data_IF_059906493639
#
_entry.id   IF_059906493639
#
_cell.length_a   1.000
_cell.length_b   1.000
_cell.length_c   1.000
_cell.angle_alpha   90.00
_cell.angle_beta   90.00
_cell.angle_gamma   90.00
#
_symmetry.space_group_name_H-M   'P 1'
#
loop_
_entity.id
_entity.type
_entity.pdbx_description
1 polymer ?
#
# COMPACT_ATOMS: atom_id res chain seq x y z
N UNK A 1 37.37 26.74 4.13
CA UNK A 1 37.17 26.70 5.66
C UNK A 1 35.99 25.89 5.84
N UNK A 2 36.40 25.06 7.20
CA UNK A 2 35.64 24.22 7.48
C UNK A 2 34.24 24.05 8.03
N UNK A 3 33.34 23.23 7.46
CA UNK A 3 31.93 23.83 7.90
C UNK A 3 31.48 23.14 8.94
N UNK A 4 31.14 23.81 9.95
CA UNK A 4 30.93 23.24 11.54
C UNK A 4 29.91 24.15 12.00
N UNK A 5 28.56 23.57 12.68
CA UNK A 5 27.69 24.23 13.13
C UNK A 5 28.13 25.71 13.61
N UNK A 6 28.81 25.76 14.50
CA UNK A 6 29.42 27.37 15.09
C UNK A 6 29.45 28.16 14.16
N UNK A 7 30.11 27.68 12.98
CA UNK A 7 30.79 28.82 12.35
C UNK A 7 29.57 29.01 11.54
N UNK A 8 29.27 27.52 10.86
CA UNK A 8 27.45 28.22 10.10
C UNK A 8 26.66 29.23 10.61
N UNK A 9 26.22 29.05 12.07
CA UNK A 9 25.50 29.94 12.63
C UNK A 9 25.82 31.29 12.69
N UNK A 10 27.93 31.59 12.93
CA UNK A 10 28.04 33.09 13.15
C UNK A 10 27.81 33.30 11.03
N UNK A 11 28.36 32.93 10.65
CA UNK A 11 27.77 33.10 9.31
C UNK A 11 26.35 33.62 8.89
N UNK A 12 25.48 32.75 9.46
CA UNK A 12 23.82 33.62 9.06
C UNK A 12 23.75 34.50 10.02
N UNK A 13 24.14 34.20 11.19
CA UNK A 13 23.85 35.86 12.10
C UNK A 13 24.84 36.85 11.34
N UNK A 14 26.16 37.02 10.76
CA UNK A 14 26.71 38.08 10.12
C UNK A 14 25.56 38.58 8.63
N UNK A 15 25.48 37.81 8.06
CA UNK A 15 24.68 37.82 7.18
C UNK A 15 23.05 38.83 6.84
N UNK A 16 22.38 37.68 8.27
CA UNK A 16 21.38 38.86 8.76
C UNK A 16 21.88 40.65 9.48
N UNK A 17 22.90 40.16 10.27
CA UNK A 17 23.49 41.60 10.90
C UNK A 17 23.78 42.69 10.48
N UNK A 18 24.14 41.98 9.15
CA UNK A 18 25.07 43.24 7.77
C UNK A 18 23.93 42.86 6.62
N UNK A 19 22.73 42.72 6.77
CA UNK A 19 21.77 43.19 5.54
C UNK A 19 22.10 42.38 4.50
N UNK A 20 23.13 41.34 4.29
CA UNK A 20 23.46 40.66 3.08
C UNK A 20 22.34 39.74 2.61
N UNK A 21 21.34 39.73 3.36
CA UNK A 21 19.88 39.33 2.71
C UNK A 21 18.90 39.72 1.70
N UNK A 22 18.90 39.53 0.35
CA UNK A 22 18.07 39.92 -0.23
C UNK A 22 16.52 39.32 0.45
N UNK A 23 15.72 40.19 0.57
CA UNK A 23 14.05 40.15 0.87
C UNK A 23 13.95 38.53 0.22
N UNK A 24 12.94 38.21 0.62
CA UNK A 24 12.28 37.21 -0.42
C UNK A 24 10.69 37.70 -1.39
N UNK A 25 10.90 38.28 -2.62
CA UNK A 25 9.67 38.68 -3.84
C UNK A 25 8.76 38.43 -2.73
N UNK A 26 7.82 39.13 -2.92
CA UNK A 26 6.27 38.63 -2.84
C UNK A 26 5.77 37.24 -3.47
N UNK A 27 5.42 35.77 -2.90
CA UNK A 27 4.99 34.75 -3.64
C UNK A 27 4.00 35.40 -4.71
N UNK A 28 4.48 34.89 -6.12
CA UNK A 28 3.29 34.91 -7.24
C UNK A 28 1.95 33.89 -6.84
N UNK A 29 0.79 34.31 -6.98
CA UNK A 29 -0.14 33.77 -6.06
C UNK A 29 -0.62 32.10 -6.61
N UNK A 30 -0.12 32.40 -8.16
CA UNK A 30 -0.04 31.56 -8.92
C UNK A 30 0.72 30.16 -8.45
N UNK A 31 1.96 30.56 -8.14
CA UNK A 31 2.93 29.43 -8.13
C UNK A 31 2.49 29.21 -5.92
N UNK A 32 2.00 30.15 -5.51
CA UNK A 32 1.95 29.42 -4.27
C UNK A 32 1.02 28.79 -4.05
N UNK A 33 -0.52 28.73 -5.08
CA UNK A 33 -1.65 27.29 -5.47
C UNK A 33 -1.13 26.61 -5.92
N UNK A 34 -0.12 26.55 -6.91
CA UNK A 34 0.78 24.78 -7.30
C UNK A 34 1.01 24.53 -6.36
N UNK A 35 2.01 25.10 -5.87
CA UNK A 35 2.71 24.89 -4.47
C UNK A 35 2.00 24.26 -3.53
N UNK A 36 1.28 24.51 -3.06
CA UNK A 36 0.27 23.67 -1.90
C UNK A 36 -0.36 22.82 -2.21
N UNK A 37 -1.19 22.49 -3.94
CA UNK A 37 -1.51 21.40 -4.65
C UNK A 37 -0.97 20.06 -4.49
N UNK A 38 0.85 20.41 -5.24
CA UNK A 38 1.44 19.35 -5.25
C UNK A 38 2.08 19.15 -3.69
N UNK A 39 1.83 19.79 -2.73
CA UNK A 39 2.28 19.13 -1.85
C UNK A 39 1.56 18.48 -1.03
N UNK A 40 0.13 19.00 -1.56
CA UNK A 40 -1.24 17.86 -0.72
C UNK A 40 -1.19 16.90 -1.56
N UNK A 41 -1.32 16.24 -2.51
CA UNK A 41 -0.65 15.39 -3.08
C UNK A 41 0.48 14.69 -3.08
N UNK A 42 1.42 14.97 -2.76
CA UNK A 42 2.89 14.36 -2.48
C UNK A 42 2.17 13.81 -0.87
N UNK A 43 1.75 14.43 0.12
CA UNK A 43 1.20 14.08 1.24
C UNK A 43 0.34 13.13 0.89
N UNK A 44 -1.40 12.70 -0.06
CA UNK A 44 -1.85 12.27 -0.44
C UNK A 44 -1.44 10.38 -0.75
N UNK A 45 -0.55 10.62 -0.86
CA UNK A 45 0.53 9.44 -1.99
C UNK A 45 1.29 8.98 -1.06
N UNK A 46 1.75 9.55 0.14
CA UNK A 46 2.58 9.20 1.40
C UNK A 46 1.24 8.08 1.98
N UNK A 47 0.58 9.28 2.46
CA UNK A 47 -0.10 8.41 3.44
C UNK A 47 -1.16 7.07 2.90
N UNK A 48 -1.44 7.20 1.62
CA UNK A 48 -1.80 5.75 0.77
C UNK A 48 -0.91 5.22 0.80
N UNK A 49 0.00 5.08 0.68
CA UNK A 49 1.78 4.20 0.45
C UNK A 49 1.83 3.66 1.82
N UNK A 50 1.81 4.41 2.96
CA UNK A 50 1.48 4.23 4.12
C UNK A 50 0.66 3.43 4.76
N UNK A 51 -0.78 3.40 4.23
CA UNK A 51 -2.17 2.62 4.77
C UNK A 51 -1.83 0.87 4.44
N UNK A 52 -1.25 1.42 2.66
CA UNK A 52 -1.00 -0.07 2.05
C UNK A 52 0.02 -0.90 2.80
N UNK A 53 1.03 -0.31 2.90
CA UNK A 53 2.34 -1.10 3.80
C UNK A 53 1.27 -1.16 5.30
N UNK A 54 0.37 -0.95 6.01
CA UNK A 54 -0.46 -1.30 7.33
C UNK A 54 -1.28 -2.30 6.72
N UNK A 55 -2.38 -2.09 5.43
CA UNK A 55 -3.02 -3.19 5.53
C UNK A 55 -1.97 -4.50 4.99
N UNK A 56 -1.18 -4.74 3.77
CA UNK A 56 -0.44 -5.77 3.97
C UNK A 56 0.29 -6.44 5.23
N UNK A 57 0.52 -5.65 6.14
CA UNK A 57 0.99 -6.53 7.52
C UNK A 57 -0.38 -6.84 8.27
N UNK A 58 -1.72 -6.53 7.97
CA UNK A 58 -3.14 -7.33 8.31
C UNK A 58 -3.19 -8.44 7.13
N UNK A 59 -3.24 -8.48 5.83
CA UNK A 59 -3.56 -9.25 5.40
C UNK A 59 -2.44 -10.20 5.90
N UNK A 60 -0.53 -10.11 5.75
CA UNK A 60 -0.40 -11.15 6.39
C UNK A 60 -0.54 -12.25 7.40
N UNK A 61 -1.22 -11.61 8.62
CA UNK A 61 -2.33 -12.40 9.48
C UNK A 61 -3.09 -13.04 9.38
N UNK A 62 -3.74 -12.88 8.23
CA UNK A 62 -5.01 -13.56 7.60
C UNK A 62 -4.60 -14.30 6.71
N UNK A 63 -3.80 -14.22 5.92
CA UNK A 63 -2.89 -14.90 4.96
C UNK A 63 -1.42 -14.61 4.50
N UNK A 64 -0.66 -15.68 5.31
CA UNK A 64 1.13 -15.21 5.32
C UNK A 64 1.72 -15.21 4.13
N UNK A 65 1.28 -16.33 3.35
CA UNK A 65 2.01 -16.26 2.12
C UNK A 65 1.90 -15.72 1.06
N UNK A 66 0.80 -14.66 1.01
CA UNK A 66 -0.05 -14.17 0.07
C UNK A 66 0.66 -13.11 -0.74
N UNK A 67 1.60 -12.70 -0.05
CA UNK A 67 2.56 -11.46 -0.94
C UNK A 67 3.10 -11.55 -1.32
N UNK A 68 4.18 -13.05 -1.09
CA UNK A 68 5.07 -13.33 -2.09
C UNK A 68 4.69 -14.49 -3.57
N UNK A 69 3.45 -14.99 -3.00
CA UNK A 69 2.92 -15.70 -3.91
C UNK A 69 1.77 -15.06 -4.78
N UNK A 70 1.39 -14.32 -4.76
CA UNK A 70 0.65 -13.39 -5.46
C UNK A 70 0.11 -13.57 -6.51
N UNK A 71 -0.52 -14.01 -7.55
CA UNK A 71 -1.12 -14.61 -8.19
C UNK A 71 -1.13 -13.74 -9.60
N UNK A 72 -1.74 -12.54 -8.61
CA UNK A 72 -1.67 -10.85 -9.16
C UNK A 72 -1.48 -9.82 -9.73
N UNK A 73 -1.01 -8.99 -10.84
CA UNK A 73 -0.13 -7.98 -10.70
C UNK A 73 -0.55 -7.08 -9.53
N UNK A 74 -1.66 -6.66 -8.93
CA UNK A 74 -1.85 -5.86 -7.90
C UNK A 74 -2.59 -6.70 -6.60
N UNK A 75 -1.93 -6.66 -5.54
CA UNK A 75 -2.47 -6.95 -4.30
C UNK A 75 -3.85 -6.44 -3.80
N UNK A 76 -3.73 -5.22 -4.27
CA UNK A 76 -4.81 -4.20 -4.47
C UNK A 76 -5.84 -4.56 -5.40
N UNK A 77 -5.93 -4.55 -6.46
CA UNK A 77 -6.25 -5.23 -7.58
C UNK A 77 -7.72 -5.65 -7.42
N UNK A 78 -8.50 -5.38 -8.22
CA UNK A 78 -10.50 -5.81 -7.76
C UNK A 78 -10.78 -6.86 -7.47
N UNK A 79 -9.89 -8.17 -8.58
CA UNK A 79 -9.61 -9.38 -8.22
C UNK A 79 -9.05 -9.92 -7.11
N UNK A 80 -8.00 -9.85 -6.59
CA UNK A 80 -7.34 -9.65 -5.54
C UNK A 80 -8.27 -9.55 -4.64
N UNK A 81 -8.85 -8.19 -4.32
CA UNK A 81 -9.18 -7.68 -3.06
C UNK A 81 -10.87 -8.64 -3.11
N UNK A 82 -11.44 -8.75 -4.00
CA UNK A 82 -12.78 -9.63 -4.07
C UNK A 82 -12.51 -10.81 -3.82
N UNK A 83 -11.40 -11.95 -3.80
CA UNK A 83 -11.01 -13.08 -2.85
C UNK A 83 -10.78 -12.55 -1.42
N UNK A 84 -10.47 -11.96 -1.13
CA UNK A 84 -10.33 -11.63 0.46
C UNK A 84 -11.22 -11.34 1.30
N UNK A 85 -12.49 -10.49 0.17
CA UNK A 85 -13.69 -9.97 0.80
C UNK A 85 -14.29 -11.32 1.26
N UNK A 86 -14.55 -12.43 0.13
CA UNK A 86 -15.36 -13.73 -0.08
C UNK A 86 -14.87 -14.48 0.72
N UNK A 87 -14.02 -14.66 1.25
CA UNK A 87 -13.22 -15.99 1.06
C UNK A 87 -12.13 -16.13 2.09
N UNK A 88 -12.29 -16.91 3.61
CA UNK A 88 -11.10 -17.37 4.39
C UNK A 88 -10.04 -18.25 3.48
N UNK A 89 -8.65 -18.12 4.17
CA UNK A 89 -7.65 -19.01 3.60
C UNK A 89 -8.10 -20.66 3.79
N UNK A 90 -9.10 -21.01 4.99
CA UNK A 90 -9.17 -22.37 4.82
C UNK A 90 -10.30 -22.87 3.83
N UNK A 91 -11.41 -22.25 3.63
CA UNK A 91 -12.60 -21.99 2.60
C UNK A 91 -11.83 -22.20 1.24
N UNK A 92 -11.01 -21.54 0.85
CA UNK A 92 -10.10 -21.66 -0.36
C UNK A 92 -9.17 -22.94 -0.50
N UNK A 93 -8.82 -22.91 0.55
CA UNK A 93 -8.50 -24.70 0.43
C UNK A 93 -9.08 -25.79 0.52
N UNK A 94 -10.28 -25.66 0.77
CA UNK A 94 -11.70 -26.82 0.90
C UNK A 94 -12.40 -26.76 -0.88
N UNK A 95 -12.51 -25.31 -1.11
CA UNK A 95 -13.21 -25.27 -2.01
C UNK A 95 -12.42 -26.09 -3.32
N UNK A 96 -13.89 -26.94 -4.76
CA UNK A 96 -13.24 -27.94 -5.55
C UNK A 96 -12.50 -26.36 -6.51
N UNK A 97 -11.67 -26.93 -7.67
CA UNK A 97 -10.54 -25.57 -8.48
C UNK A 97 -11.39 -25.43 -9.55
N UNK A 98 -12.60 -25.65 -9.81
CA UNK A 98 -13.38 -25.42 -10.75
C UNK A 98 -14.09 -24.44 -10.31
N UNK A 99 -15.19 -24.18 -8.99
CA UNK A 99 -15.35 -23.15 -8.42
C UNK A 99 -14.87 -21.69 -8.39
N UNK A 100 -13.19 -22.20 -8.27
CA UNK A 100 -12.18 -21.31 -8.04
C UNK A 100 -11.75 -20.30 -9.13
N UNK A 101 -11.58 -20.94 -10.47
CA UNK A 101 -11.61 -20.44 -11.26
C UNK A 101 -12.55 -19.47 -12.09
N UNK A 102 -13.69 -20.54 -11.93
CA UNK A 102 -15.08 -19.64 -12.15
C UNK A 102 -14.95 -17.86 -11.16
N UNK A 103 -14.39 -18.12 -10.41
CA UNK A 103 -14.66 -16.84 -9.01
C UNK A 103 -13.16 -16.21 -9.67
N UNK A 104 -12.17 -16.54 -10.17
CA UNK A 104 -11.04 -15.87 -10.65
C UNK A 104 -11.46 -15.15 -12.26
N UNK A 105 -11.79 -15.59 -12.61
CA UNK A 105 -12.33 -15.19 -14.19
C UNK A 105 -13.53 -13.93 -13.89
N UNK A 106 -14.40 -14.52 -13.24
CA UNK A 106 -16.12 -13.67 -12.89
C UNK A 106 -15.17 -12.14 -12.68
N UNK A 107 -14.02 -12.30 -11.37
CA UNK A 107 -13.75 -11.26 -11.33
C UNK A 107 -12.06 -10.68 -11.85
N UNK A 108 -11.73 -10.98 -13.00
CA UNK A 108 -10.70 -10.73 -13.76
C UNK A 108 -10.56 -10.10 -15.02
N UNK A 109 -12.00 -9.30 -14.90
CA UNK A 109 -12.61 -8.67 -16.25
C UNK A 109 -12.15 -9.37 -17.39
N UNK A 110 -12.01 -10.53 -17.75
CA UNK A 110 -10.81 -11.14 -18.64
C UNK A 110 -9.72 -10.82 -19.48
N UNK A 111 -8.57 -10.27 -18.11
CA UNK A 111 -7.57 -9.85 -18.51
C UNK A 111 -6.44 -10.75 -17.81
N UNK A 112 -7.25 -11.80 -17.31
CA UNK A 112 -6.29 -12.81 -16.76
C UNK A 112 -5.74 -13.84 -18.07
N UNK A 113 -4.54 -13.97 -17.76
CA UNK A 113 -4.16 -15.26 -18.98
C UNK A 113 -4.12 -16.32 -18.55
N UNK A 114 -4.02 -16.60 -17.32
CA UNK A 114 -4.32 -18.31 -16.95
C UNK A 114 -5.02 -18.84 -15.44
N UNK A 115 -6.03 -18.46 -15.98
CA UNK A 115 -7.28 -18.58 -14.44
C UNK A 115 -6.56 -19.60 -13.67
N UNK A 116 -6.69 -20.88 -14.10
CA UNK A 116 -6.31 -21.96 -13.84
C UNK A 116 -4.63 -22.38 -12.61
N UNK A 117 -3.64 -21.76 -13.76
CA UNK A 117 -2.14 -21.55 -12.51
C UNK A 117 -2.78 -20.56 -11.58
N UNK A 118 -3.61 -19.32 -11.70
CA UNK A 118 -4.11 -18.58 -10.70
C UNK A 118 -4.12 -19.22 -9.48
N UNK A 119 -5.76 -19.89 -9.91
CA UNK A 119 -6.36 -20.50 -8.61
C UNK A 119 -5.23 -21.72 -8.37
N UNK A 120 -4.67 -22.62 -8.91
CA UNK A 120 -3.81 -23.60 -8.40
C UNK A 120 -2.43 -22.67 -7.17
N UNK A 121 -1.55 -21.74 -7.47
CA UNK A 121 -1.37 -20.71 -6.76
C UNK A 121 -1.79 -20.28 -5.33
N UNK A 122 -2.93 -19.49 -5.85
CA UNK A 122 -3.71 -19.65 -4.47
C UNK A 122 -4.06 -20.75 -3.70
N UNK A 123 -4.82 -21.67 -4.61
CA UNK A 123 -4.91 -23.08 -3.28
C UNK A 123 -3.48 -23.45 -2.28
N UNK A 124 -2.34 -23.27 -3.53
CA UNK A 124 -0.98 -23.70 -2.71
C UNK A 124 -0.70 -22.73 -1.80
N UNK A 125 -1.21 -21.46 -1.47
CA UNK A 125 -1.12 -20.36 -0.89
C UNK A 125 -1.55 -20.50 0.54
N UNK A 126 -2.88 -21.08 -0.04
CA UNK A 126 -4.03 -20.94 1.42
C UNK A 126 -3.73 -22.51 2.33
N UNK A 127 -3.00 -23.51 1.26
CA UNK A 127 -2.85 -24.25 2.21
C UNK A 127 -1.75 -24.29 3.29
N UNK A 128 -0.98 -23.05 2.49
CA UNK A 128 0.35 -22.82 3.97
C UNK A 128 0.37 -21.24 4.76
N UNK A 129 -1.11 -21.58 4.56
CA UNK A 129 -1.00 -20.04 5.23
C UNK A 129 -1.19 -20.28 7.30
N UNK A 130 -1.33 -19.85 7.91
CA UNK A 130 -1.49 -20.00 9.06
C UNK A 130 -2.73 -19.79 9.78
N UNK A 131 -3.36 -20.41 10.85
CA UNK A 131 -4.57 -20.22 10.94
C UNK A 131 -4.43 -19.14 12.39
N UNK A 132 -5.39 -18.62 12.06
CA UNK A 132 -5.27 -17.15 13.33
C UNK A 132 -6.16 -17.83 13.96
N UNK A 133 -6.28 -17.46 15.52
CA UNK A 133 -7.21 -17.47 16.37
C UNK A 133 -8.78 -16.66 15.66
N UNK A 134 -9.86 -17.55 15.82
CA UNK A 134 -10.87 -16.68 15.71
C UNK A 134 -11.38 -15.45 15.93
N UNK A 135 -11.19 -14.78 16.74
CA UNK A 135 -11.01 -13.79 18.15
C UNK A 135 -10.78 -12.52 16.81
N UNK A 136 -8.86 -12.88 16.26
CA UNK A 136 -7.95 -12.30 15.75
C UNK A 136 -8.41 -11.99 14.03
N UNK A 137 -8.95 -13.22 13.84
CA UNK A 137 -9.50 -13.38 12.50
C UNK A 137 -10.67 -12.30 11.69
N UNK A 138 -11.95 -11.86 12.98
CA UNK A 138 -13.13 -11.49 12.67
C UNK A 138 -12.43 -9.75 12.54
N UNK A 139 -11.77 -9.50 13.51
CA UNK A 139 -10.99 -8.11 13.97
C UNK A 139 -10.69 -7.40 12.94
N UNK A 140 -9.29 -8.68 12.26
CA UNK A 140 -8.57 -8.46 11.31
C UNK A 140 -9.54 -7.91 9.91
N UNK A 141 -10.12 -9.11 9.53
CA UNK A 141 -11.05 -9.04 8.14
C UNK A 141 -12.11 -7.92 8.26
N UNK A 142 -12.52 -7.48 9.55
CA UNK A 142 -13.15 -6.22 9.46
C UNK A 142 -12.53 -4.93 9.44
N UNK A 143 -10.97 -4.87 9.93
CA UNK A 143 -10.33 -3.94 9.37
C UNK A 143 -10.03 -3.70 8.67
N UNK A 144 -9.99 -4.86 7.71
CA UNK A 144 -9.44 -4.81 5.88
C UNK A 144 -10.33 -5.07 5.52
N UNK A 145 -11.87 -4.80 5.45
CA UNK A 145 -13.05 -4.16 4.88
C UNK A 145 -12.80 -2.95 4.23
N UNK A 146 -13.08 -3.42 2.80
CA UNK A 146 -13.10 -1.47 2.50
C UNK A 146 -14.21 -1.25 1.86
#
# INVERSE_FOLDING_TARGET
MPKTDDFDARVIADCVRFGRVNPTPMPNFKYAALQRLTRFRYHLVQTISSEKSRALNLLYLKFSSYKEDCPFSDVFGSASTSVFDSFTPDEIAVMPMEELVDFVLSHGNNRLSNPEEIAKTLKSAANRAYRLNPDMCDTVSMTLTM
#
